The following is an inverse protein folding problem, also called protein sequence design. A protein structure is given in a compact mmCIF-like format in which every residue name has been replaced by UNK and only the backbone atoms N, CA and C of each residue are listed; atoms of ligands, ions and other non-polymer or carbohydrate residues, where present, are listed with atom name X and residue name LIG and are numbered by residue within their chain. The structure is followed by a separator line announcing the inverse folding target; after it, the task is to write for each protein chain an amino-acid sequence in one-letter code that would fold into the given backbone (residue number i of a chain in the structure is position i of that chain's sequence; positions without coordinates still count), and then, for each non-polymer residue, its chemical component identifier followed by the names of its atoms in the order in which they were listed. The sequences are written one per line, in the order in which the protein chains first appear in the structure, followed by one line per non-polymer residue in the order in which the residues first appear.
data_IF_360131993032
#
_entry.id   IF_360131993032
#
_cell.length_a   1.000
_cell.length_b   1.000
_cell.length_c   1.000
_cell.angle_alpha   90.00
_cell.angle_beta   90.00
_cell.angle_gamma   90.00
#
_symmetry.space_group_name_H-M   'P 1'
#
loop_
_entity.id
_entity.type
_entity.pdbx_description
1 polymer ?
#
# COMPACT_ATOMS: atom_id res chain seq x y z
N UNK A 1 -17.34 -34.88 -8.84
CA UNK A 1 -17.70 -35.27 -7.23
C UNK A 1 -16.45 -34.78 -6.58
N UNK A 2 -16.89 -33.81 -5.57
CA UNK A 2 -15.93 -33.27 -4.55
C UNK A 2 -14.59 -32.30 -5.13
N UNK A 3 -14.58 -30.99 -4.66
CA UNK A 3 -13.75 -29.82 -4.76
C UNK A 3 -12.98 -30.07 -3.82
N UNK A 4 -11.22 -30.08 -3.57
CA UNK A 4 -10.12 -30.14 -3.04
C UNK A 4 -10.35 -28.41 -2.72
N UNK A 5 -11.25 -28.19 -2.12
CA UNK A 5 -11.07 -26.38 -0.87
C UNK A 5 -9.82 -26.84 -0.13
N UNK A 6 -8.69 -26.19 -0.35
CA UNK A 6 -7.52 -25.40 0.42
C UNK A 6 -7.92 -25.11 1.43
N UNK A 7 -8.79 -25.34 2.82
CA UNK A 7 -8.88 -25.04 4.12
C UNK A 7 -7.51 -24.02 4.29
N UNK A 8 -7.26 -23.46 3.73
CA UNK A 8 -6.08 -22.52 4.60
C UNK A 8 -6.85 -21.98 6.38
N UNK A 9 -6.28 -23.02 7.26
CA UNK A 9 -6.26 -22.54 8.60
C UNK A 9 -5.81 -21.41 9.11
N UNK A 10 -6.53 -20.11 8.69
CA UNK A 10 -6.33 -19.19 9.66
C UNK A 10 -5.74 -19.30 11.00
N UNK A 11 -4.54 -19.33 11.43
CA UNK A 11 -3.80 -19.44 12.20
C UNK A 11 -4.17 -17.72 12.59
N UNK A 12 -4.86 -17.27 13.83
CA UNK A 12 -5.30 -16.09 14.05
C UNK A 12 -3.94 -14.93 14.06
N UNK A 13 -3.63 -14.36 13.22
CA UNK A 13 -3.00 -13.49 12.78
C UNK A 13 -2.62 -12.97 14.41
N UNK A 14 -2.13 -12.75 15.38
CA UNK A 14 -2.07 -11.72 16.57
C UNK A 14 -1.03 -10.65 16.29
N UNK A 15 -0.41 -10.46 15.42
CA UNK A 15 0.61 -9.58 15.05
C UNK A 15 -0.07 -8.51 15.21
N UNK A 16 0.58 -7.15 15.97
CA UNK A 16 0.03 -5.84 15.41
C UNK A 16 0.22 -5.11 14.54
N UNK A 17 -0.77 -4.05 14.03
CA UNK A 17 -0.76 -3.74 12.89
C UNK A 17 0.27 -2.46 12.74
N UNK A 18 1.27 -2.17 11.76
CA UNK A 18 1.74 -0.88 11.65
C UNK A 18 1.31 0.10 10.19
N UNK A 19 1.26 0.93 10.07
CA UNK A 19 0.79 2.45 9.21
C UNK A 19 1.82 1.94 8.27
N UNK A 20 1.22 1.32 7.04
CA UNK A 20 2.07 0.91 5.45
C UNK A 20 2.00 2.41 4.73
N UNK A 21 0.99 3.12 5.03
CA UNK A 21 0.61 4.64 4.20
C UNK A 21 -0.23 5.55 4.60
N UNK A 22 0.18 6.65 5.25
CA UNK A 22 -0.89 7.90 4.96
C UNK A 22 -0.81 8.93 4.16
N UNK A 23 -2.08 9.61 4.22
CA UNK A 23 -1.96 10.84 2.92
C UNK A 23 -3.54 10.89 3.36
N UNK A 24 -4.02 12.42 2.12
CA UNK A 24 -5.13 12.41 2.74
C UNK A 24 -6.11 11.53 2.27
N UNK A 25 -5.95 10.67 1.68
CA UNK A 25 -6.85 9.43 1.55
C UNK A 25 -7.46 8.46 2.85
N UNK A 26 -6.43 9.02 3.75
CA UNK A 26 -6.67 8.18 5.03
C UNK A 26 -5.80 6.99 5.18
N UNK A 27 -5.43 6.78 6.44
CA UNK A 27 -4.24 5.69 6.41
C UNK A 27 -4.54 4.23 6.39
N UNK A 28 -3.64 3.36 5.54
CA UNK A 28 -3.72 2.13 5.96
C UNK A 28 -2.48 1.20 6.16
N UNK A 29 -2.98 0.15 6.66
CA UNK A 29 -2.49 -0.97 7.96
C UNK A 29 -2.20 -1.94 7.57
N UNK A 30 -0.97 -2.64 8.46
CA UNK A 30 -1.15 -4.27 7.59
C UNK A 30 -0.16 -4.64 8.80
N UNK A 31 0.35 -5.61 9.29
CA UNK A 31 1.52 -6.74 9.57
C UNK A 31 2.03 -7.14 8.89
N UNK A 32 3.19 -8.16 9.02
CA UNK A 32 4.55 -8.32 7.92
C UNK A 32 3.88 -9.61 7.13
N UNK A 33 2.43 -9.94 7.82
CA UNK A 33 2.05 -10.73 6.81
C UNK A 33 0.30 -10.86 7.19
N UNK A 34 -0.38 -10.84 5.41
CA UNK A 34 -1.88 -10.96 6.07
C UNK A 34 -2.15 -9.71 5.49
N UNK A 35 -3.45 -9.14 5.64
CA UNK A 35 -4.29 -7.98 4.94
C UNK A 35 -3.46 -6.41 4.66
N UNK A 36 -3.92 -5.95 4.29
CA UNK A 36 -4.23 -4.35 4.53
C UNK A 36 -5.60 -4.21 4.21
N UNK A 37 -5.20 -3.08 5.41
CA UNK A 37 -6.82 -2.21 5.93
C UNK A 37 -6.54 -0.88 5.83
N UNK A 38 -7.63 -0.25 5.21
CA UNK A 38 -7.33 1.37 4.75
C UNK A 38 -8.55 2.04 5.55
N UNK A 39 -8.34 2.89 6.45
CA UNK A 39 -8.93 3.08 6.88
C UNK A 39 -10.52 4.56 6.48
N UNK A 40 -11.43 5.09 7.08
CA UNK A 40 -12.24 5.91 7.12
C UNK A 40 -11.64 7.23 7.90
N UNK A 41 -10.51 7.58 7.94
CA UNK A 41 -10.28 8.81 8.33
C UNK A 41 -9.15 9.54 7.34
N UNK A 42 -9.72 9.28 6.16
CA UNK A 42 -9.50 10.86 5.44
C UNK A 42 -10.29 12.13 5.79
N UNK A 43 -9.72 12.95 4.36
CA UNK A 43 -10.56 14.19 4.36
C UNK A 43 -11.59 14.27 4.02
N UNK A 44 -12.59 15.55 4.06
CA UNK A 44 -14.05 15.14 4.41
C UNK A 44 -14.31 14.71 3.31
N UNK A 45 -14.47 15.02 2.05
CA UNK A 45 -14.37 14.73 0.72
C UNK A 45 -14.34 13.55 -0.11
N UNK A 46 -13.21 12.61 0.97
CA UNK A 46 -12.87 11.11 0.67
C UNK A 46 -14.12 10.27 0.99
N UNK A 47 -14.43 9.30 0.10
CA UNK A 47 -15.57 8.21 0.18
C UNK A 47 -14.65 7.00 0.07
N UNK A 48 -14.60 6.50 1.36
CA UNK A 48 -13.96 5.01 1.15
C UNK A 48 -15.02 3.95 0.37
N UNK A 49 -15.88 3.80 0.97
CA UNK A 49 -17.53 2.97 0.11
C UNK A 49 -16.56 3.28 -1.62
N UNK A 50 -16.70 4.45 -1.67
CA UNK A 50 -16.70 4.67 -3.75
C UNK A 50 -15.01 4.20 -3.92
N UNK A 51 -14.24 4.19 -3.47
CA UNK A 51 -12.70 3.64 -2.80
C UNK A 51 -12.76 1.64 -3.32
N UNK A 52 -13.82 1.67 -2.60
CA UNK A 52 -14.13 -0.24 -2.43
C UNK A 52 -14.86 -0.65 -3.65
N UNK A 53 -16.12 0.24 -4.16
CA UNK A 53 -17.22 -0.16 -5.29
C UNK A 53 -15.77 0.17 -6.73
N UNK A 54 -15.27 1.17 -6.77
CA UNK A 54 -14.18 1.43 -7.70
C UNK A 54 -13.25 -0.20 -8.04
N UNK A 55 -12.75 -0.38 -6.85
CA UNK A 55 -11.81 -1.47 -6.92
C UNK A 55 -12.37 -3.10 -7.25
N UNK A 56 -13.71 -3.09 -7.00
CA UNK A 56 -14.00 -4.22 -7.44
C UNK A 56 -15.03 -4.23 -8.45
N UNK A 57 -15.20 -2.93 -9.26
CA UNK A 57 -15.48 -2.76 -10.44
C UNK A 57 -14.11 -3.18 -11.51
N UNK A 58 -12.47 -2.75 -11.16
CA UNK A 58 -12.09 -2.89 -11.77
C UNK A 58 -11.65 -4.70 -11.56
N UNK A 59 -11.32 -5.25 -10.60
CA UNK A 59 -11.28 -6.64 -10.46
C UNK A 59 -12.23 -7.23 -11.73
N UNK A 60 -13.31 -6.49 -11.63
CA UNK A 60 -14.64 -7.37 -12.58
C UNK A 60 -14.31 -7.36 -13.85
N UNK A 61 -14.00 -6.25 -14.46
CA UNK A 61 -13.74 -5.62 -15.39
C UNK A 61 -12.25 -6.03 -16.14
N UNK A 62 -11.35 -6.75 -15.47
CA UNK A 62 -9.93 -7.50 -15.86
C UNK A 62 -10.57 -8.79 -15.97
N UNK A 63 -11.55 -9.35 -15.00
CA UNK A 63 -11.88 -11.01 -15.06
C UNK A 63 -12.49 -10.94 -16.71
N UNK A 64 -13.23 -9.93 -16.95
CA UNK A 64 -14.14 -10.26 -18.30
C UNK A 64 -13.35 -10.05 -19.47
N UNK A 65 -12.25 -9.26 -19.51
CA UNK A 65 -11.14 -8.91 -20.94
C UNK A 65 -10.40 -10.14 -20.39
N UNK A 66 -10.50 -11.03 -21.45
CA UNK A 66 -9.40 -12.30 -22.31
C UNK A 66 -8.64 -12.09 -23.23
N UNK A 67 -8.81 -11.13 -24.15
CA UNK A 67 -8.43 -10.57 -25.26
C UNK A 67 -6.66 -9.95 -24.71
N UNK A 68 -6.40 -9.57 -23.56
CA UNK A 68 -5.46 -8.50 -23.25
C UNK A 68 -4.57 -9.35 -23.24
N UNK A 69 -3.16 -9.42 -23.71
CA UNK A 69 -2.28 -10.74 -23.23
C UNK A 69 -1.25 -10.28 -22.02
N UNK A 70 -1.93 -9.12 -21.60
CA UNK A 70 -1.18 -8.49 -20.32
C UNK A 70 -1.60 -9.10 -19.00
N UNK A 71 -0.27 -9.42 -18.28
CA UNK A 71 -0.17 -9.83 -17.51
C UNK A 71 -0.13 -9.18 -15.99
N UNK A 72 -1.62 -8.31 -15.80
CA UNK A 72 -1.78 -7.79 -15.09
C UNK A 72 -2.32 -8.37 -13.64
N UNK A 73 -1.33 -8.22 -12.41
CA UNK A 73 -2.18 -8.92 -11.01
C UNK A 73 -2.32 -7.57 -10.42
N UNK A 74 -3.56 -7.56 -10.06
CA UNK A 74 -4.61 -6.72 -8.98
C UNK A 74 -4.84 -7.36 -7.76
N UNK A 75 -4.45 -6.56 -6.76
CA UNK A 75 -4.52 -6.99 -5.28
C UNK A 75 -6.23 -7.40 -4.84
N UNK A 76 -6.44 -8.18 -4.50
CA UNK A 76 -8.11 -8.74 -4.10
C UNK A 76 -8.24 -7.34 -3.08
N UNK A 77 -9.48 -7.75 -3.39
CA UNK A 77 -10.36 -6.66 -2.47
C UNK A 77 -11.39 -7.50 -1.88
N UNK A 78 -11.34 -7.70 -0.67
CA UNK A 78 -12.45 -8.70 0.23
C UNK A 78 -13.70 -8.60 1.10
N UNK A 79 -13.39 -7.21 1.60
CA UNK A 79 -14.72 -7.05 2.36
C UNK A 79 -14.48 -5.41 2.60
N UNK A 80 -15.47 -4.91 2.72
CA UNK A 80 -16.06 -3.71 3.45
C UNK A 80 -16.76 -3.77 4.86
N UNK A 81 -15.46 -3.52 6.12
CA UNK A 81 -15.65 -3.83 7.57
C UNK A 81 -16.70 -2.26 7.64
N UNK A 82 -17.68 -2.68 8.54
CA UNK A 82 -18.10 -1.67 8.99
C UNK A 82 -17.68 -0.80 10.06
N UNK A 83 -18.04 0.37 10.79
CA UNK A 83 -18.33 0.83 11.74
C UNK A 83 -19.44 0.05 13.14
N UNK A 84 -20.26 -0.60 12.16
CA UNK A 84 -20.95 -1.41 13.32
C UNK A 84 -20.81 -2.86 13.26
N UNK A 85 -19.90 -3.09 12.46
CA UNK A 85 -19.20 -5.08 12.56
C UNK A 85 -18.79 -5.21 14.06
N UNK A 86 -19.59 -5.37 14.81
CA UNK A 86 -19.04 -5.92 16.39
C UNK A 86 -18.33 -6.66 16.36
N UNK A 87 -18.35 -7.88 15.42
CA UNK A 87 -18.46 -9.19 15.80
C UNK A 87 -16.69 -9.13 14.99
N UNK A 88 -16.75 -8.53 13.77
CA UNK A 88 -14.99 -8.38 13.41
C UNK A 88 -14.20 -7.05 14.58
N UNK A 89 -14.71 -6.44 14.91
CA UNK A 89 -14.12 -5.14 16.00
C UNK A 89 -13.90 -5.81 17.40
N UNK A 90 -14.58 -6.67 17.50
CA UNK A 90 -14.30 -7.32 19.55
C UNK A 90 -13.03 -8.15 19.08
N UNK A 91 -12.57 -8.50 17.93
CA UNK A 91 -11.59 -9.94 18.46
C UNK A 91 -10.39 -8.76 17.36
N UNK A 92 -11.03 -8.05 16.45
CA UNK A 92 -9.29 -7.06 15.20
C UNK A 92 -9.20 -5.91 16.43
N UNK A 93 -9.91 -5.01 17.37
CA UNK A 93 -9.45 -3.56 17.53
C UNK A 93 -7.76 -3.80 17.97
N UNK A 94 -7.92 -4.66 19.25
CA UNK A 94 -6.64 -4.99 19.73
C UNK A 94 -5.30 -5.11 18.74
N UNK A 95 -5.15 -5.22 17.78
CA UNK A 95 -4.38 -5.23 16.61
C UNK A 95 -4.04 -4.27 16.52
N UNK A 96 -4.65 -2.65 16.22
CA UNK A 96 -4.45 -1.48 16.05
C UNK A 96 -3.78 -0.81 17.08
N UNK A 97 -2.63 0.03 16.81
CA UNK A 97 -1.92 0.67 18.27
C UNK A 97 -2.80 1.49 19.06
N UNK A 98 -2.71 2.21 19.92
CA UNK A 98 -3.33 3.21 20.90
C UNK A 98 -3.76 4.41 20.03
N UNK A 99 -5.03 5.08 20.19
CA UNK A 99 -5.40 5.91 19.51
C UNK A 99 -6.04 5.28 18.01
N UNK A 100 -5.92 4.18 17.46
CA UNK A 100 -6.62 3.50 16.36
C UNK A 100 -7.84 2.42 16.55
N UNK A 101 -7.60 2.23 18.04
CA UNK A 101 -8.65 0.90 18.83
C UNK A 101 -10.04 1.53 18.51
N UNK A 102 -10.82 2.76 18.16
CA UNK A 102 -12.08 2.71 18.28
C UNK A 102 -12.91 2.04 16.67
N UNK A 103 -13.95 1.64 16.71
CA UNK A 103 -14.34 1.46 15.23
C UNK A 103 -14.78 2.37 14.06
N UNK A 104 -14.53 1.84 12.98
CA UNK A 104 -14.56 2.88 11.61
C UNK A 104 -15.01 1.96 10.75
N UNK A 105 -15.29 2.66 9.48
CA UNK A 105 -15.18 1.92 8.14
C UNK A 105 -13.91 1.51 7.75
N UNK A 106 -14.11 0.43 6.76
CA UNK A 106 -12.50 -0.39 6.85
C UNK A 106 -12.88 -0.68 5.24
N UNK A 107 -11.44 -0.50 4.52
CA UNK A 107 -11.87 -1.97 3.66
C UNK A 107 -10.38 -2.70 3.93
N UNK A 108 -10.63 -3.97 3.56
CA UNK A 108 -9.91 -5.13 3.61
C UNK A 108 -9.59 -5.47 2.25
N UNK A 109 -8.13 -5.34 1.89
CA UNK A 109 -7.45 -5.76 0.70
C UNK A 109 -6.24 -6.58 0.82
N UNK A 110 -5.75 -7.71 -0.14
CA UNK A 110 -4.22 -8.05 -0.18
C UNK A 110 -3.55 -7.20 0.00
N UNK A 111 -2.64 -7.08 0.93
CA UNK A 111 -1.13 -6.45 0.99
C UNK A 111 -0.25 -6.78 0.33
N UNK A 112 -0.14 -5.97 -0.88
CA UNK A 112 1.41 -5.86 -1.54
C UNK A 112 2.23 -5.42 -1.23
N UNK A 113 3.25 -6.87 -1.20
CA UNK A 113 4.30 -7.17 -0.88
C UNK A 113 5.66 -5.77 -0.49
N UNK A 114 6.17 -5.58 0.58
CA UNK A 114 7.07 -4.55 0.04
C UNK A 114 8.20 -4.81 -0.81
N UNK A 115 9.34 -3.93 -1.50
CA UNK A 115 10.13 -4.35 -2.08
C UNK A 115 11.36 -4.84 -1.15
N UNK A 116 11.99 -5.55 -1.46
CA UNK A 116 13.48 -6.37 -0.74
C UNK A 116 14.27 -5.42 -0.81
N UNK A 117 15.23 -5.66 0.57
CA UNK A 117 15.98 -4.33 1.07
C UNK A 117 16.99 -4.11 -0.20
N UNK A 118 17.38 -5.10 -0.81
CA UNK A 118 18.69 -5.00 -1.87
C UNK A 118 18.12 -4.05 -2.87
N UNK A 119 16.53 -3.61 -3.34
CA UNK A 119 15.81 -2.95 -4.31
C UNK A 119 16.14 -1.29 -3.46
N UNK A 120 15.15 -1.60 -2.07
CA UNK A 120 15.32 -0.06 -1.29
C UNK A 120 16.92 0.46 -1.38
N UNK A 121 18.07 -0.41 -1.37
CA UNK A 121 19.18 0.17 -1.01
C UNK A 121 19.80 0.72 -2.11
N UNK A 122 19.42 0.23 -3.49
CA UNK A 122 19.69 0.33 -4.84
C UNK A 122 18.94 2.10 -5.05
N UNK A 123 17.39 1.91 -4.67
CA UNK A 123 16.89 3.22 -4.92
C UNK A 123 17.20 4.14 -4.05
N UNK A 124 17.91 4.12 -2.90
CA UNK A 124 18.56 4.80 -1.91
C UNK A 124 20.23 5.49 -2.02
N UNK A 125 20.76 4.89 -2.64
CA UNK A 125 21.92 4.65 -3.58
C UNK A 125 22.02 5.82 -4.46
N UNK A 126 20.69 5.68 -5.72
CA UNK A 126 20.66 6.10 -6.63
C UNK A 126 20.40 7.42 -7.19
N UNK A 127 19.04 7.53 -5.64
CA UNK A 127 18.25 8.70 -5.93
C UNK A 127 18.25 9.67 -4.47
N UNK A 128 18.16 8.99 -3.33
CA UNK A 128 18.28 9.97 -1.84
C UNK A 128 19.02 11.02 -2.11
N UNK A 129 18.83 11.95 -1.73
CA UNK A 129 19.86 12.60 -1.44
C UNK A 129 20.80 12.72 -0.33
N UNK A 130 21.88 12.90 -0.58
CA UNK A 130 22.89 12.54 0.31
C UNK A 130 22.82 12.89 1.97
N UNK A 131 22.53 14.00 2.55
CA UNK A 131 22.32 14.11 3.44
C UNK A 131 21.32 13.27 4.46
N UNK A 132 20.11 13.04 3.81
CA UNK A 132 19.18 12.05 4.80
C UNK A 132 18.88 10.50 4.45
N UNK A 133 20.64 10.18 3.31
CA UNK A 133 20.48 8.82 3.39
C UNK A 133 20.31 7.66 4.63
N UNK A 134 21.54 8.57 5.52
CA UNK A 134 21.51 7.41 6.83
C UNK A 134 20.05 7.63 7.32
N UNK A 135 19.15 8.70 7.54
CA UNK A 135 17.77 8.80 8.19
C UNK A 135 16.58 7.73 7.23
N UNK A 136 16.73 7.75 5.71
CA UNK A 136 15.99 7.08 5.34
C UNK A 136 16.46 5.63 5.36
N UNK A 137 17.19 4.67 5.30
CA UNK A 137 18.18 3.88 5.40
C UNK A 137 17.37 3.47 6.96
N UNK A 138 17.37 3.73 8.09
CA UNK A 138 17.40 3.83 9.42
C UNK A 138 15.96 3.35 9.39
N UNK A 139 14.95 4.25 8.87
CA UNK A 139 13.77 4.56 8.96
C UNK A 139 12.69 3.33 8.60
N UNK A 140 11.97 2.79 9.56
CA UNK A 140 11.22 1.22 9.75
C UNK A 140 9.86 1.78 8.63
N UNK A 141 9.35 3.13 8.35
CA UNK A 141 8.23 2.87 7.69
C UNK A 141 8.64 2.88 5.78
N UNK A 142 10.01 3.16 5.82
CA UNK A 142 10.23 2.81 4.59
C UNK A 142 10.87 1.52 4.27
N UNK A 143 10.62 0.69 5.31
CA UNK A 143 11.23 -0.94 4.83
C UNK A 143 9.38 -1.23 3.95
N UNK A 144 8.62 -0.71 4.17
CA UNK A 144 6.88 -0.65 3.50
C UNK A 144 7.14 0.13 1.62
N UNK A 145 8.65 -0.25 1.72
CA UNK A 145 9.11 -0.16 -0.17
C UNK A 145 7.93 0.02 -1.31
N UNK A 146 7.51 0.58 -1.79
CA UNK A 146 6.45 0.37 -3.03
C UNK A 146 7.07 1.34 -4.28
N UNK A 147 7.02 1.07 -4.96
CA UNK A 147 7.12 2.04 -6.61
C UNK A 147 6.01 1.94 -7.07
N UNK A 148 6.07 3.51 -7.61
CA UNK A 148 5.03 3.77 -8.56
C UNK A 148 5.51 4.15 -9.60
N UNK A 149 5.30 3.41 -10.93
CA UNK A 149 5.80 3.37 -12.43
C UNK A 149 5.39 4.57 -13.27
N UNK A 150 5.92 5.52 -13.50
CA UNK A 150 5.64 6.50 -14.79
C UNK A 150 6.05 6.39 -15.82
N UNK A 151 6.06 5.04 -16.18
CA UNK A 151 5.98 4.78 -17.59
C UNK A 151 5.71 5.65 -19.02
N UNK A 152 5.38 7.05 -18.88
CA UNK A 152 4.67 7.67 -20.08
C UNK A 152 5.55 9.56 -19.43
N UNK A 153 6.12 9.20 -18.62
CA UNK A 153 6.68 10.30 -17.83
C UNK A 153 8.34 10.04 -17.71
N UNK A 154 8.86 11.07 -18.60
CA UNK A 154 10.42 11.59 -17.93
C UNK A 154 10.31 12.55 -16.70
N UNK A 155 11.61 12.86 -16.12
CA UNK A 155 11.93 13.42 -15.18
C UNK A 155 11.99 15.23 -16.07
N UNK A 156 11.41 16.16 -15.94
CA UNK A 156 11.75 17.42 -16.65
C UNK A 156 13.07 17.67 -15.45
N UNK A 157 14.08 17.41 -16.17
CA UNK A 157 15.14 18.08 -15.70
C UNK A 157 15.12 19.99 -14.90
N UNK A 158 14.46 20.12 -14.14
CA UNK A 158 14.80 21.80 -13.44
C UNK A 158 15.52 21.85 -12.76
N UNK A 159 17.23 22.57 -13.72
CA UNK A 159 18.03 22.98 -12.49
C UNK A 159 17.48 23.85 -11.91
N UNK A 160 17.45 23.55 -10.40
CA UNK A 160 17.54 24.74 -9.18
C UNK A 160 15.95 25.00 -8.86
N UNK A 161 15.26 23.81 -8.21
CA UNK A 161 14.37 24.20 -7.84
C UNK A 161 14.43 24.31 -6.18
N UNK A 162 14.78 25.75 -5.78
CA UNK A 162 15.33 26.13 -4.50
C UNK A 162 14.45 25.26 -3.42
N UNK A 163 13.72 24.48 -3.19
CA UNK A 163 12.75 24.10 -2.21
C UNK A 163 13.73 23.57 -0.92
N UNK A 164 13.82 23.83 -0.41
CA UNK A 164 14.54 23.23 0.64
C UNK A 164 14.00 22.46 1.54
N UNK A 165 12.89 21.69 1.37
CA UNK A 165 11.70 20.88 1.62
C UNK A 165 12.08 19.45 0.23
N UNK A 166 13.26 18.78 1.10
CA UNK A 166 13.87 17.03 0.77
C UNK A 166 12.74 16.13 1.53
N UNK A 167 11.41 16.23 0.74
CA UNK A 167 10.72 14.87 0.58
C UNK A 167 11.45 13.93 -0.03
N UNK A 168 11.70 12.96 0.65
CA UNK A 168 12.32 11.53 0.32
C UNK A 168 11.74 10.04 0.84
N UNK A 169 10.94 9.10 0.22
CA UNK A 169 10.05 7.96 0.63
C UNK A 169 10.34 7.10 0.02
N UNK A 170 10.74 6.13 0.58
CA UNK A 170 9.70 4.90 -0.42
C UNK A 170 8.75 4.42 -0.57
N UNK A 171 7.83 4.67 0.08
CA UNK A 171 6.40 3.93 0.34
C UNK A 171 5.94 4.98 -1.14
N UNK A 172 5.27 4.23 -1.80
CA UNK A 172 4.87 5.00 -2.86
C UNK A 172 5.92 5.75 -4.03
N UNK A 173 7.21 5.59 -3.92
CA UNK A 173 8.11 6.18 -5.07
C UNK A 173 8.04 6.28 -6.12
N UNK A 174 7.62 6.73 -6.56
CA UNK A 174 7.71 7.64 -8.03
C UNK A 174 9.28 7.39 -8.84
N UNK A 175 8.47 6.48 -9.48
CA UNK A 175 9.68 5.98 -10.46
C UNK A 175 9.61 6.25 -11.93
N UNK A 176 10.48 7.57 -12.56
CA UNK A 176 9.91 7.45 -14.26
C UNK A 176 10.60 6.85 -14.82
N UNK A 177 9.98 6.85 -16.48
CA UNK A 177 10.75 6.09 -17.30
C UNK A 177 12.22 6.15 -17.41
N UNK A 178 12.98 7.39 -17.59
CA UNK A 178 14.57 7.43 -17.09
C UNK A 178 15.18 6.54 -16.23
N UNK A 179 14.17 6.97 -14.85
CA UNK A 179 14.92 6.22 -14.10
C UNK A 179 14.53 4.74 -13.95
N UNK A 180 13.53 3.75 -14.74
CA UNK A 180 13.56 3.09 -14.94
C UNK A 180 15.16 2.21 -16.04
N UNK A 181 15.36 3.33 -16.94
CA UNK A 181 16.22 2.80 -17.98
C UNK A 181 17.82 2.89 -17.14
N UNK A 182 17.88 3.45 -16.14
CA UNK A 182 18.82 3.57 -14.86
C UNK A 182 19.49 2.31 -14.58
N UNK A 183 18.20 1.47 -13.88
CA UNK A 183 18.15 0.35 -13.26
C UNK A 183 18.37 -1.17 -13.54
N UNK A 184 17.86 -0.90 -15.23
CA UNK A 184 18.05 -1.90 -16.07
C UNK A 184 19.36 -2.56 -16.57
#
# INVERSE_FOLDING_TARGET
MASNLLKHAEEADTSTLHTIGHGFCGTVWASEAGSAFKREDGGPDRSLRNDFEMHHRTIQSFQKIHTLQIKVQIPACYDFITITDQKWWSVNHRKFPPGYTSPCNMIQSQRIPPFSDAIRQLIIKKYCPPKIIREITASDPNKDCLVRPYLGRRRTRKPYTTSQFIAFSLRNFPLYLDQFEELV
#
